data_IF_154345456583
#
_entry.id   IF_154345456583
#
_cell.length_a   1.000
_cell.length_b   1.000
_cell.length_c   1.000
_cell.angle_alpha   90.00
_cell.angle_beta   90.00
_cell.angle_gamma   90.00
#
_symmetry.space_group_name_H-M   'P 1'
#
loop_
_entity.id
_entity.type
_entity.pdbx_description
1 polymer ?
#
# COMPACT_ATOMS: atom_id res chain seq x y z
N UNK A 1 -12.49 3.13 -7.51
CA UNK A 1 -13.22 4.52 -7.56
C UNK A 1 -14.59 4.60 -7.64
N UNK A 2 -15.09 3.78 -8.96
CA UNK A 2 -16.19 3.94 -9.56
C UNK A 2 -17.33 3.48 -8.57
N UNK A 3 -16.92 2.30 -7.55
CA UNK A 3 -17.54 1.78 -6.33
C UNK A 3 -18.25 2.79 -5.11
N UNK A 4 -16.84 3.82 -5.38
CA UNK A 4 -16.62 4.95 -4.07
C UNK A 4 -17.89 6.17 -4.89
N UNK A 5 -17.30 6.47 -5.75
CA UNK A 5 -18.77 7.55 -6.62
C UNK A 5 -19.79 6.83 -6.36
N UNK A 6 -20.19 5.59 -6.82
CA UNK A 6 -21.51 4.91 -6.69
C UNK A 6 -21.86 5.26 -5.31
N UNK A 7 -20.91 4.80 -4.28
CA UNK A 7 -21.76 4.95 -2.54
C UNK A 7 -22.22 6.47 -2.37
N UNK A 8 -21.04 7.26 -3.07
CA UNK A 8 -21.43 8.77 -2.50
C UNK A 8 -22.36 9.43 -3.27
N UNK A 9 -22.77 9.49 -4.44
CA UNK A 9 -23.58 10.02 -5.29
C UNK A 9 -24.61 9.32 -5.65
N UNK A 10 -25.08 8.18 -5.44
CA UNK A 10 -26.09 6.95 -5.94
C UNK A 10 -26.79 5.74 -4.63
N UNK A 11 -26.00 6.36 -3.86
CA UNK A 11 -26.66 5.51 -1.54
C UNK A 11 -25.90 3.93 -2.30
N UNK A 12 -24.70 3.35 -3.24
CA UNK A 12 -25.05 2.48 -2.97
C UNK A 12 -23.68 1.78 -1.74
N UNK A 13 -24.94 0.88 -1.44
CA UNK A 13 -23.79 -0.25 0.11
C UNK A 13 -23.44 -1.38 -0.28
N UNK A 14 -22.89 -1.49 -1.70
CA UNK A 14 -22.42 -3.15 -2.45
C UNK A 14 -21.51 -3.35 -1.32
N UNK A 15 -20.60 -4.74 -1.09
CA UNK A 15 -19.19 -4.98 -0.74
C UNK A 15 -18.31 -3.87 -1.36
N UNK A 16 -18.15 -4.40 -3.11
CA UNK A 16 -17.30 -3.01 -2.98
C UNK A 16 -16.88 -1.37 -2.91
N UNK A 17 -18.38 -0.84 -2.20
CA UNK A 17 -18.47 0.40 -2.03
C UNK A 17 -18.13 0.30 -0.49
N UNK A 18 -18.38 -0.21 0.01
CA UNK A 18 -17.45 -0.52 1.81
C UNK A 18 -16.31 -1.11 1.71
N UNK A 19 -15.88 -1.99 0.64
CA UNK A 19 -14.13 -2.19 0.63
C UNK A 19 -13.45 -0.57 0.29
N UNK A 20 -14.20 0.01 -0.64
CA UNK A 20 -13.37 1.09 -0.98
C UNK A 20 -13.48 2.33 -0.05
N UNK A 21 -14.73 2.22 0.96
CA UNK A 21 -14.30 2.83 2.57
C UNK A 21 -13.13 2.41 3.17
N UNK A 22 -13.18 1.15 3.59
CA UNK A 22 -12.47 0.59 3.83
C UNK A 22 -10.92 0.92 3.61
N UNK A 23 -10.38 1.00 2.03
CA UNK A 23 -9.26 1.53 1.83
C UNK A 23 -9.12 3.13 1.92
N UNK A 24 -10.06 3.86 2.05
CA UNK A 24 -10.15 5.49 2.05
C UNK A 24 -9.40 5.61 3.90
N UNK A 25 -10.49 4.45 4.80
CA UNK A 25 -9.99 4.86 6.53
C UNK A 25 -8.58 4.51 6.24
N UNK A 26 -7.71 3.41 5.70
CA UNK A 26 -6.95 2.59 5.57
C UNK A 26 -5.97 3.57 5.31
N UNK A 27 -5.90 4.36 4.93
CA UNK A 27 -5.31 5.50 3.99
C UNK A 27 -4.39 6.06 5.21
N UNK A 28 -5.79 6.98 5.94
CA UNK A 28 -5.46 7.69 6.75
C UNK A 28 -3.90 7.96 7.78
N UNK A 29 -4.19 6.84 8.53
CA UNK A 29 -2.62 6.49 9.61
C UNK A 29 -1.53 6.54 8.65
N UNK A 30 -1.26 6.22 7.78
CA UNK A 30 0.16 6.48 6.93
C UNK A 30 0.23 8.08 6.13
N UNK A 31 -1.18 8.75 5.94
CA UNK A 31 -1.25 10.00 5.50
C UNK A 31 -0.71 10.98 6.67
N UNK A 32 -1.38 11.10 7.75
CA UNK A 32 -0.97 11.48 9.15
C UNK A 32 0.29 11.11 9.25
N UNK A 33 1.22 9.89 9.68
CA UNK A 33 2.31 9.81 9.62
C UNK A 33 3.37 10.38 8.80
N UNK A 34 2.85 10.31 7.22
CA UNK A 34 3.81 10.80 6.47
C UNK A 34 4.18 12.57 6.33
N UNK A 35 3.01 13.22 6.88
CA UNK A 35 2.97 14.77 6.77
C UNK A 35 3.75 14.62 8.52
N UNK A 36 3.54 14.50 9.59
CA UNK A 36 4.66 14.37 10.71
C UNK A 36 5.75 14.09 10.79
N UNK A 37 5.95 12.97 10.43
CA UNK A 37 7.60 12.58 10.44
C UNK A 37 8.20 12.54 8.97
N UNK A 38 7.80 13.02 8.17
CA UNK A 38 8.60 12.79 7.03
C UNK A 38 10.16 13.70 7.43
N UNK A 39 10.74 14.66 8.08
CA UNK A 39 12.05 15.28 8.28
C UNK A 39 12.82 14.60 9.34
N UNK A 40 12.10 13.43 10.14
CA UNK A 40 12.77 13.16 10.95
C UNK A 40 13.29 11.64 10.26
N UNK A 41 12.22 11.05 8.79
CA UNK A 41 12.59 10.07 8.28
C UNK A 41 13.78 10.09 7.39
N UNK A 42 13.92 11.39 6.91
CA UNK A 42 14.44 11.88 5.40
C UNK A 42 15.91 12.39 6.32
N UNK A 43 16.07 12.71 7.68
CA UNK A 43 17.51 13.01 7.94
C UNK A 43 17.92 11.61 9.04
N UNK A 44 17.06 10.63 9.56
CA UNK A 44 18.16 9.63 10.45
C UNK A 44 17.62 8.42 10.04
N UNK A 45 16.42 8.18 8.87
CA UNK A 45 16.07 6.43 8.96
C UNK A 45 16.91 6.08 7.96
N UNK A 46 17.26 7.06 6.30
CA UNK A 46 17.95 6.90 5.32
C UNK A 46 19.34 5.90 5.44
N UNK A 47 19.97 4.98 6.20
CA UNK A 47 21.14 4.84 6.80
C UNK A 47 20.82 3.11 5.87
N UNK A 48 22.67 3.22 5.39
CA UNK A 48 22.08 1.54 4.88
C UNK A 48 21.68 0.56 6.18
N UNK A 49 22.26 0.58 7.18
CA UNK A 49 22.44 0.12 8.42
C UNK A 49 20.45 -0.27 8.45
N UNK A 50 19.65 0.58 8.55
CA UNK A 50 18.44 1.01 9.01
C UNK A 50 17.53 0.01 8.10
N UNK A 51 18.17 0.61 6.75
CA UNK A 51 17.68 -0.13 5.22
C UNK A 51 17.52 -1.78 5.81
N UNK A 52 19.01 -2.43 5.52
CA UNK A 52 18.86 -3.94 6.17
C UNK A 52 18.12 -4.12 6.65
N UNK A 53 18.24 -3.58 8.43
CA UNK A 53 17.29 -4.17 9.43
C UNK A 53 16.46 -4.03 8.92
N UNK A 54 15.34 -3.40 8.22
CA UNK A 54 13.96 -3.06 8.52
C UNK A 54 13.61 -4.23 7.66
N UNK A 55 14.51 -4.48 6.22
CA UNK A 55 14.15 -5.28 5.51
C UNK A 55 14.17 -6.90 6.12
N UNK A 56 15.33 -7.10 6.78
CA UNK A 56 15.22 -8.07 7.70
C UNK A 56 14.01 -8.53 8.28
N UNK A 57 14.05 -7.77 9.52
CA UNK A 57 13.17 -7.80 10.22
C UNK A 57 11.27 -8.11 9.85
N UNK A 58 10.95 -7.42 8.86
CA UNK A 58 9.60 -7.25 8.32
C UNK A 58 9.94 -8.85 7.17
N UNK A 59 10.72 -9.02 6.75
CA UNK A 59 10.78 -10.51 6.22
C UNK A 59 10.54 -11.75 6.99
N UNK A 60 11.06 -11.41 7.77
CA UNK A 60 10.91 -12.04 9.37
C UNK A 60 9.30 -12.38 9.49
N UNK A 61 9.07 -10.86 10.40
CA UNK A 61 7.45 -10.86 10.90
C UNK A 61 6.61 -11.27 9.67
N UNK A 62 6.58 -11.23 8.22
CA UNK A 62 6.01 -11.68 7.31
C UNK A 62 5.84 -13.07 7.37
N UNK A 63 6.95 -13.91 7.05
CA UNK A 63 7.33 -15.12 7.51
C UNK A 63 7.21 -16.07 8.56
N UNK A 64 6.69 -15.08 9.28
CA UNK A 64 6.41 -15.76 10.54
C UNK A 64 4.61 -15.70 11.06
N UNK A 65 4.09 -14.81 10.37
CA UNK A 65 2.73 -14.72 9.88
C UNK A 65 2.15 -15.63 9.33
N UNK A 66 2.36 -15.41 8.02
CA UNK A 66 2.08 -16.39 6.85
C UNK A 66 2.25 -17.52 7.52
N UNK A 67 2.95 -18.33 8.42
CA UNK A 67 3.02 -19.78 9.08
C UNK A 67 2.30 -19.71 9.47
N UNK A 68 1.74 -19.08 10.54
CA UNK A 68 1.03 -19.28 12.01
C UNK A 68 -0.47 -18.65 12.04
N UNK A 69 -0.63 -17.78 11.06
CA UNK A 69 -2.43 -17.13 10.84
C UNK A 69 -3.72 -17.84 10.54
N UNK A 70 -4.59 -18.00 10.69
CA UNK A 70 -5.84 -18.66 10.03
C UNK A 70 -6.02 -17.79 8.67
N UNK A 71 -6.08 -18.29 7.68
CA UNK A 71 -6.32 -17.76 6.49
C UNK A 71 -7.73 -18.16 6.02
N UNK A 72 -8.43 -17.38 6.57
CA UNK A 72 -9.97 -17.68 6.42
C UNK A 72 -10.97 -17.19 5.90
N UNK A 73 -10.66 -15.36 6.00
CA UNK A 73 -11.06 -14.36 5.61
C UNK A 73 -10.71 -13.38 4.36
N UNK A 74 -11.55 -13.06 3.17
CA UNK A 74 -12.09 -12.34 2.11
C UNK A 74 -11.42 -10.52 2.37
N UNK A 75 -11.08 -10.14 1.69
CA UNK A 75 -10.97 -8.65 1.87
C UNK A 75 -12.33 -7.32 2.00
N UNK A 76 -14.00 -8.55 1.77
CA UNK A 76 -15.18 -7.70 2.14
C UNK A 76 -15.20 -7.30 3.11
N UNK A 77 -14.47 -8.89 4.42
CA UNK A 77 -15.24 -8.90 5.19
C UNK A 77 -13.74 -7.67 6.44
N UNK A 78 -13.48 -7.04 5.67
CA UNK A 78 -13.02 -6.03 6.29
C UNK A 78 -13.82 -4.94 7.11
N UNK A 79 -13.80 -4.82 8.64
CA UNK A 79 -14.12 -3.83 9.08
C UNK A 79 -13.24 -2.72 9.16
N UNK A 80 -13.83 -1.32 9.92
CA UNK A 80 -12.90 -0.18 10.47
C UNK A 80 -12.18 -0.24 11.12
N UNK A 81 -11.68 -1.44 12.14
CA UNK A 81 -11.03 -1.52 12.98
C UNK A 81 -9.62 -2.11 11.86
N UNK A 82 -10.25 -3.32 11.53
CA UNK A 82 -9.26 -4.02 10.39
C UNK A 82 -8.10 -3.25 9.05
N UNK A 83 -8.83 -2.43 9.30
CA UNK A 83 -8.63 -1.57 7.69
C UNK A 83 -7.81 -0.14 8.63
N UNK A 84 -7.93 0.00 9.61
CA UNK A 84 -7.04 1.10 10.62
C UNK A 84 -5.97 0.33 10.67
N UNK A 85 -5.64 -1.04 11.49
CA UNK A 85 -4.62 -1.59 12.01
C UNK A 85 -3.80 -1.94 11.18
N UNK A 86 -4.24 -2.02 9.23
CA UNK A 86 -3.63 -2.60 7.88
C UNK A 86 -2.73 -0.49 7.53
N UNK A 87 -3.83 -0.24 8.01
CA UNK A 87 -3.16 1.40 7.53
C UNK A 87 -2.29 2.04 8.63
N UNK A 88 -1.97 1.51 9.83
CA UNK A 88 -1.06 1.70 11.01
C UNK A 88 0.41 0.96 10.43
N UNK A 89 0.29 -0.18 9.92
CA UNK A 89 1.17 -0.87 8.95
C UNK A 89 2.11 -0.25 7.50
N UNK A 90 0.68 0.71 7.02
CA UNK A 90 1.05 1.22 5.94
C UNK A 90 2.22 2.26 6.74
N UNK A 91 1.77 2.64 7.50
CA UNK A 91 2.58 4.15 7.93
C UNK A 91 3.91 3.50 8.84
N UNK A 92 4.37 2.72 9.07
CA UNK A 92 5.07 2.07 9.95
C UNK A 92 6.37 1.97 8.47
N UNK A 93 5.66 1.30 7.52
CA UNK A 93 6.40 1.60 6.40
C UNK A 93 6.97 2.27 5.39
N UNK A 94 6.95 3.81 5.78
CA UNK A 94 7.38 5.13 5.65
C UNK A 94 8.85 4.80 6.70
N UNK A 95 9.22 3.96 6.71
CA UNK A 95 10.17 3.54 7.25
C UNK A 95 11.32 2.82 6.26
N UNK A 96 12.86 3.58 5.75
CA UNK A 96 13.20 3.26 4.79
C UNK A 96 13.48 1.67 4.96
N UNK A 97 13.57 0.97 3.64
CA UNK A 97 13.99 -0.58 4.03
C UNK A 97 12.91 -1.45 4.22
N UNK A 98 11.55 -0.69 4.63
CA UNK A 98 10.31 -1.60 5.27
C UNK A 98 9.53 -1.66 3.49
N UNK A 99 9.32 -2.95 3.21
CA UNK A 99 8.26 -2.94 1.88
C UNK A 99 7.02 -2.82 2.23
N UNK A 100 6.41 -1.63 1.95
CA UNK A 100 4.73 -1.18 2.01
C UNK A 100 3.82 -2.51 1.73
N UNK A 101 4.10 -2.93 0.68
CA UNK A 101 3.09 -4.30 0.18
C UNK A 101 3.64 -5.03 1.49
N UNK A 102 4.59 -5.40 1.39
CA UNK A 102 5.30 -6.29 2.56
C UNK A 102 4.58 -6.05 3.84
N UNK A 103 4.82 -5.18 4.68
CA UNK A 103 4.11 -4.77 5.92
C UNK A 103 2.40 -4.55 6.08
N UNK A 104 1.75 -4.32 4.86
CA UNK A 104 0.30 -4.07 4.78
C UNK A 104 0.01 -6.13 4.34
N UNK A 105 0.41 -6.59 3.66
CA UNK A 105 0.19 -8.29 3.33
C UNK A 105 0.24 -8.90 4.90
N UNK A 106 1.69 -8.76 5.64
CA UNK A 106 1.58 -9.17 6.81
C UNK A 106 0.64 -8.73 7.96
N UNK A 107 0.12 -7.60 8.05
CA UNK A 107 -0.92 -6.81 9.06
C UNK A 107 -2.49 -7.64 8.21
N UNK A 108 -2.50 -8.12 6.68
CA UNK A 108 -3.78 -8.27 6.54
C UNK A 108 -3.80 -9.55 6.78
N UNK A 109 -2.78 -10.40 6.74
CA UNK A 109 -2.57 -12.39 6.85
C UNK A 109 -2.90 -12.34 8.19
N UNK A 110 -2.24 -11.41 9.17
CA UNK A 110 -2.46 -11.57 11.04
C UNK A 110 -3.94 -11.47 11.23
N UNK A 111 -4.91 -10.38 10.46
CA UNK A 111 -5.84 -10.02 10.55
C UNK A 111 -6.47 -11.57 9.92
N UNK A 112 -6.29 -12.10 9.86
CA UNK A 112 -6.95 -13.55 8.79
C UNK A 112 -7.11 -13.95 7.78
N UNK A 113 -7.15 -12.95 6.80
CA UNK A 113 -6.95 -12.74 5.71
C UNK A 113 -6.64 -14.11 4.37
N UNK A 114 -6.81 -14.34 3.85
CA UNK A 114 -6.69 -15.60 2.40
C UNK A 114 -5.01 -14.61 2.49
N UNK A 115 -3.76 -15.29 1.50
CA UNK A 115 -2.74 -14.52 0.96
C UNK A 115 -3.48 -13.95 -0.48
N UNK A 116 -4.60 -13.88 -1.47
CA UNK A 116 -5.01 -13.67 -2.45
C UNK A 116 -6.13 -11.93 -1.63
N UNK A 117 -6.62 -12.22 -0.96
CA UNK A 117 -7.37 -11.16 -0.18
C UNK A 117 -6.47 -9.93 0.50
N UNK A 118 -5.77 -10.51 1.24
CA UNK A 118 -4.59 -9.58 1.78
C UNK A 118 -3.62 -9.04 0.91
N UNK A 119 -3.13 -9.22 -0.03
CA UNK A 119 -2.50 -8.97 -1.58
C UNK A 119 -3.50 -7.95 -2.24
N UNK A 120 -4.88 -8.19 -2.28
CA UNK A 120 -5.64 -7.28 -3.24
C UNK A 120 -5.78 -6.52 -2.42
N UNK A 121 -6.25 -6.24 -1.03
CA UNK A 121 -6.46 -5.37 0.09
C UNK A 121 -4.79 -4.13 -0.31
N UNK A 122 -3.98 -5.08 0.15
CA UNK A 122 -2.78 -4.21 -0.04
C UNK A 122 -2.80 -3.51 -1.05
N UNK A 123 -2.68 -3.95 -2.76
CA UNK A 123 -2.73 -3.13 -3.43
C UNK A 123 -3.83 -2.09 -4.37
N UNK A 124 -4.98 -2.21 -3.99
CA UNK A 124 -6.14 -1.18 -3.48
C UNK A 124 -5.40 -0.43 -2.36
N UNK A 125 -5.13 -0.14 -1.73
CA UNK A 125 -4.31 0.86 -0.91
C UNK A 125 -3.64 1.49 -1.31
N UNK A 126 -3.12 0.71 -2.00
CA UNK A 126 -2.01 1.55 -2.79
C UNK A 126 -2.07 2.55 -3.59
N UNK A 127 -3.32 2.52 -3.99
CA UNK A 127 -4.11 3.46 -5.14
C UNK A 127 -3.89 4.86 -4.55
N UNK A 128 -4.59 5.14 -3.57
CA UNK A 128 -4.78 6.69 -3.19
C UNK A 128 -3.51 7.11 -2.30
N UNK A 129 -2.99 6.13 -1.53
CA UNK A 129 -1.34 6.85 -1.24
C UNK A 129 -0.65 7.24 -2.15
N UNK A 130 -0.53 6.12 -3.13
CA UNK A 130 0.87 6.28 -4.25
C UNK A 130 0.52 7.73 -5.59
N UNK A 131 -1.32 7.63 -5.10
CA UNK A 131 -1.56 9.05 -5.74
C UNK A 131 -0.97 10.46 -5.25
N UNK A 132 -1.64 10.36 -3.61
CA UNK A 132 -1.02 11.82 -3.14
C UNK A 132 0.34 12.10 -3.17
N UNK A 133 1.24 10.60 -3.05
CA UNK A 133 2.69 10.89 -3.05
C UNK A 133 3.45 11.40 -4.13
N UNK A 134 2.72 10.92 -5.64
CA UNK A 134 2.71 11.00 -6.67
C UNK A 134 2.29 12.94 -7.19
N UNK A 135 0.92 12.99 -7.05
CA UNK A 135 0.69 14.24 -6.80
C UNK A 135 1.78 15.63 -6.23
N UNK A 136 1.85 15.40 -4.97
CA UNK A 136 2.50 15.86 -3.99
C UNK A 136 4.29 16.29 -4.67
N UNK A 137 5.08 15.08 -5.34
CA UNK A 137 6.24 14.85 -5.68
C UNK A 137 6.13 15.87 -7.30
N UNK A 138 5.02 15.68 -8.29
CA UNK A 138 4.71 15.93 -9.28
C UNK A 138 4.18 17.88 -9.01
N UNK A 139 3.26 17.84 -8.12
CA UNK A 139 3.68 19.26 -7.97
C UNK A 139 4.67 20.19 -7.33
N UNK A 140 5.60 19.56 -6.20
CA UNK A 140 6.90 20.08 -6.60
C UNK A 140 7.40 20.08 -7.81
N UNK A 141 7.72 19.29 -8.59
CA UNK A 141 8.56 19.54 -10.10
C UNK A 141 8.30 20.18 -10.30
N UNK A 142 6.59 20.91 -10.94
CA UNK A 142 6.50 21.70 -11.87
C UNK A 142 6.42 23.17 -11.05
N UNK A 143 6.64 23.52 -9.66
CA UNK A 143 6.65 24.48 -8.98
C UNK A 143 8.29 24.74 -8.55
N UNK A 144 9.39 23.75 -9.05
CA UNK A 144 10.42 24.05 -8.50
C UNK A 144 11.43 24.89 -9.50
N UNK A 145 10.89 25.15 -10.61
CA UNK A 145 11.48 25.95 -12.08
C UNK A 145 12.73 25.15 -12.49
N UNK A 146 12.96 23.96 -12.01
CA UNK A 146 14.01 23.20 -12.62
C UNK A 146 13.82 22.87 -13.73
N UNK A 147 14.64 22.34 -15.21
CA UNK A 147 13.95 21.82 -15.98
C UNK A 147 13.91 20.83 -16.12
N UNK A 148 12.55 20.25 -16.34
CA UNK A 148 11.35 19.09 -16.66
C UNK A 148 11.89 18.07 -17.83
N UNK A 149 12.55 16.75 -17.92
CA UNK A 149 13.02 16.00 -18.78
C UNK A 149 11.82 15.50 -19.18
N UNK A 150 10.54 16.13 -19.73
CA UNK A 150 9.20 15.42 -19.90
C UNK A 150 9.28 13.58 -20.76
N UNK A 151 10.67 13.87 -21.89
CA UNK A 151 10.50 12.30 -22.48
C UNK A 151 10.89 11.72 -21.82
N UNK A 152 11.88 11.72 -20.32
CA UNK A 152 12.22 10.57 -19.44
C UNK A 152 11.20 10.26 -18.41
N UNK A 153 10.39 11.10 -18.12
CA UNK A 153 9.41 10.98 -17.42
C UNK A 153 8.43 10.17 -17.66
N UNK A 154 8.16 10.57 -18.89
CA UNK A 154 6.88 9.37 -19.81
C UNK A 154 7.37 8.12 -20.47
N UNK A 155 8.41 8.14 -20.12
CA UNK A 155 9.09 6.87 -20.07
C UNK A 155 9.26 5.93 -18.83
N UNK A 156 9.62 6.39 -17.97
CA UNK A 156 9.71 5.98 -16.62
C UNK A 156 8.31 5.84 -16.62
N UNK A 157 7.34 6.64 -16.70
CA UNK A 157 5.78 6.33 -16.21
C UNK A 157 5.20 4.94 -16.88
N UNK A 158 5.63 4.85 -18.31
CA UNK A 158 5.11 4.18 -19.26
C UNK A 158 5.86 2.61 -19.18
N UNK A 159 6.89 2.60 -18.61
CA UNK A 159 7.59 1.53 -18.12
C UNK A 159 7.60 0.80 -16.77
N UNK A 160 7.16 1.82 -16.04
CA UNK A 160 6.90 1.42 -14.59
C UNK A 160 5.14 0.55 -14.54
N UNK A 161 4.50 1.46 -15.38
CA UNK A 161 2.74 1.11 -15.55
C UNK A 161 2.91 -0.63 -16.52
N UNK A 162 3.08 -0.69 -17.47
CA UNK A 162 3.32 -2.03 -18.13
C UNK A 162 4.07 -3.02 -16.98
N UNK A 163 5.34 -3.14 -16.77
CA UNK A 163 6.38 -3.23 -15.43
C UNK A 163 5.16 -4.15 -14.47
N UNK A 164 4.58 -3.00 -13.62
CA UNK A 164 3.52 -2.95 -12.41
C UNK A 164 2.42 -4.09 -13.13
N UNK A 165 1.18 -3.71 -13.90
CA UNK A 165 0.50 -4.43 -14.55
C UNK A 165 0.92 -6.15 -14.91
N UNK A 166 2.28 -6.67 -15.47
CA UNK A 166 2.46 -7.71 -14.91
C UNK A 166 3.00 -8.50 -13.91
N UNK A 167 3.77 -7.91 -13.57
CA UNK A 167 3.71 -8.00 -12.05
C UNK A 167 3.11 -9.04 -11.01
N UNK A 168 1.51 -7.31 -11.11
CA UNK A 168 0.38 -7.99 -10.32
C UNK A 168 -0.13 -8.59 -10.68
N UNK A 169 -0.41 -9.05 -12.12
CA UNK A 169 -0.49 -10.40 -13.00
C UNK A 169 -0.37 -11.45 -12.51
N UNK A 170 0.95 -11.51 -12.60
CA UNK A 170 1.48 -12.81 -12.36
C UNK A 170 1.40 -13.03 -10.61
N UNK A 171 1.84 -11.99 -9.87
CA UNK A 171 1.64 -12.24 -8.52
C UNK A 171 0.75 -12.77 -7.42
N UNK A 172 -0.44 -12.13 -8.49
CA UNK A 172 -1.91 -12.65 -8.05
C UNK A 172 -2.13 -13.98 -8.48
N UNK A 173 -1.37 -14.51 -9.28
CA UNK A 173 -1.90 -15.89 -10.31
C UNK A 173 -0.96 -16.93 -9.25
N UNK A 174 0.25 -16.29 -8.95
CA UNK A 174 1.50 -17.40 -7.98
C UNK A 174 1.21 -17.48 -6.98
N UNK A 175 0.30 -16.13 -6.31
CA UNK A 175 0.03 -16.74 -4.27
C UNK A 175 -1.26 -17.35 -3.88
N UNK A 176 -2.79 -17.04 -5.48
CA UNK A 176 -3.60 -18.10 -5.40
C UNK A 176 -3.25 -19.56 -5.56
N UNK A 177 -2.55 -20.03 -6.07
CA UNK A 177 -1.87 -21.42 -6.00
C UNK A 177 -0.85 -22.05 -4.82
N UNK A 178 -0.95 -20.87 -3.89
CA UNK A 178 0.53 -21.21 -2.63
C UNK A 178 -0.66 -21.48 -1.65
N UNK A 179 -1.07 -22.43 -1.65
CA UNK A 179 -1.95 -23.17 -0.29
C UNK A 179 -1.31 -24.92 0.09
#
# INVERSE_FOLDING_TARGET
FRALFASIFKGDRSKEAKLAWMIVIATIPACVFGLLMKDVIEVYLRSAYVIATTTIVFGLLLWWVDKNAKLVADEYQTGWKKAVFIGIAQALAMIPGTSRSGATITAALYLGFTREAAARFSFLMSIPIITLAGSYLGMKLVTSGEPVHVGFLLTGILTSFIRAYICIHFFLKMISRMG
#
